data_IF_850991831654
#
_entry.id   IF_850991831654
#
_cell.length_a   1.000
_cell.length_b   1.000
_cell.length_c   1.000
_cell.angle_alpha   90.00
_cell.angle_beta   90.00
_cell.angle_gamma   90.00
#
_symmetry.space_group_name_H-M   'P 1'
#
loop_
_entity.id
_entity.type
_entity.pdbx_description
1 polymer ?
#
# COMPACT_ATOMS: atom_id res chain seq x y z
N UNK A 1 36.05 -43.50 -19.34
CA UNK A 1 34.61 -43.06 -19.09
C UNK A 1 33.80 -42.26 -18.45
N UNK A 2 34.16 -41.29 -17.44
CA UNK A 2 34.34 -40.45 -16.64
C UNK A 2 34.07 -39.04 -17.50
N UNK A 3 34.30 -38.40 -18.83
CA UNK A 3 34.10 -37.24 -19.68
C UNK A 3 33.10 -37.23 -20.20
N UNK A 4 32.30 -38.80 -20.65
CA UNK A 4 31.20 -38.46 -21.39
C UNK A 4 30.14 -37.98 -20.54
N UNK A 5 29.90 -38.67 -19.09
CA UNK A 5 28.82 -38.47 -18.00
C UNK A 5 28.94 -36.55 -17.72
N UNK A 6 29.85 -36.19 -17.58
CA UNK A 6 30.23 -34.65 -17.36
C UNK A 6 29.29 -33.73 -17.72
N UNK A 7 30.04 -34.21 -19.49
CA UNK A 7 29.45 -33.13 -20.73
C UNK A 7 28.24 -33.14 -20.91
N UNK A 8 27.27 -34.61 -20.46
CA UNK A 8 26.04 -35.07 -20.89
C UNK A 8 25.26 -34.01 -19.61
N UNK A 9 25.26 -34.06 -18.28
CA UNK A 9 24.88 -33.44 -16.98
C UNK A 9 25.41 -31.52 -17.69
N UNK A 10 26.09 -31.40 -17.98
CA UNK A 10 26.48 -29.89 -18.31
C UNK A 10 25.63 -29.74 -19.25
N UNK A 11 25.50 -30.24 -20.39
CA UNK A 11 24.42 -29.76 -21.52
C UNK A 11 23.12 -29.81 -21.53
N UNK A 12 22.38 -30.57 -20.40
CA UNK A 12 20.93 -30.61 -19.57
C UNK A 12 21.16 -29.47 -18.87
N UNK A 13 21.90 -29.03 -17.95
CA UNK A 13 21.09 -28.23 -17.28
C UNK A 13 21.64 -26.46 -18.18
N UNK A 14 22.50 -26.72 -19.18
CA UNK A 14 22.24 -25.40 -19.87
C UNK A 14 20.92 -25.21 -20.59
N UNK A 15 20.32 -26.42 -21.22
CA UNK A 15 19.14 -26.51 -22.03
C UNK A 15 17.84 -26.30 -20.90
N UNK A 16 18.12 -26.40 -19.95
CA UNK A 16 16.86 -26.10 -19.08
C UNK A 16 17.22 -24.76 -18.45
N UNK A 17 18.39 -24.11 -18.15
CA UNK A 17 18.17 -22.97 -17.92
C UNK A 17 18.17 -22.12 -18.74
N UNK A 18 18.20 -22.06 -20.19
CA UNK A 18 17.79 -21.84 -21.93
C UNK A 18 16.44 -21.67 -22.02
N UNK A 19 15.54 -23.06 -21.53
CA UNK A 19 14.18 -23.20 -21.67
C UNK A 19 13.61 -22.23 -20.81
N UNK A 20 14.00 -22.57 -19.78
CA UNK A 20 13.42 -21.54 -18.66
C UNK A 20 13.12 -20.30 -18.84
N UNK A 21 14.55 -20.19 -18.77
CA UNK A 21 14.91 -18.32 -19.37
C UNK A 21 13.74 -17.92 -20.76
N UNK A 22 13.35 -18.33 -21.59
CA UNK A 22 12.48 -18.29 -22.84
C UNK A 22 11.22 -18.17 -22.72
N UNK A 23 10.93 -19.52 -21.72
CA UNK A 23 9.63 -19.39 -21.18
C UNK A 23 8.71 -18.23 -20.55
N UNK A 24 9.86 -17.35 -19.19
CA UNK A 24 9.79 -16.54 -18.47
C UNK A 24 9.64 -15.28 -19.46
N UNK A 25 10.05 -14.84 -20.22
CA UNK A 25 10.23 -13.86 -21.37
C UNK A 25 9.14 -14.29 -22.20
N UNK A 26 8.27 -15.00 -22.27
CA UNK A 26 7.09 -15.60 -23.23
C UNK A 26 6.14 -15.04 -22.36
N UNK A 27 5.90 -15.87 -21.65
CA UNK A 27 4.83 -15.45 -20.35
C UNK A 27 5.52 -13.92 -19.47
N UNK A 28 6.04 -13.89 -19.39
CA UNK A 28 6.12 -11.63 -19.03
C UNK A 28 5.33 -10.98 -19.54
N UNK A 29 6.07 -11.38 -21.29
CA UNK A 29 5.64 -10.54 -22.24
C UNK A 29 4.34 -11.03 -22.44
N UNK A 30 3.54 -11.75 -22.41
CA UNK A 30 1.58 -12.28 -22.37
C UNK A 30 1.36 -12.13 -21.51
N UNK A 31 1.31 -12.36 -20.18
CA UNK A 31 0.90 -12.29 -18.94
C UNK A 31 1.03 -11.53 -18.03
N UNK A 32 2.10 -11.14 -17.59
CA UNK A 32 2.33 -10.43 -16.72
C UNK A 32 2.79 -8.89 -16.90
N UNK A 33 2.57 -8.58 -18.04
CA UNK A 33 3.26 -6.83 -18.70
C UNK A 33 2.11 -5.59 -17.52
N UNK A 34 0.81 -6.30 -17.87
CA UNK A 34 -0.26 -5.18 -17.30
C UNK A 34 -0.10 -5.63 -15.79
N UNK A 35 0.25 -6.77 -14.73
CA UNK A 35 0.18 -6.32 -13.48
C UNK A 35 1.73 -5.63 -13.01
N UNK A 36 2.60 -5.83 -14.28
CA UNK A 36 4.02 -5.25 -13.72
C UNK A 36 3.66 -3.43 -13.66
N UNK A 37 3.01 -3.36 -15.06
CA UNK A 37 2.77 -1.67 -15.62
C UNK A 37 1.74 -0.78 -14.35
N UNK A 38 0.49 -2.08 -13.64
CA UNK A 38 0.02 -1.53 -12.59
C UNK A 38 0.99 -1.61 -11.20
N UNK A 39 1.73 -2.26 -10.91
CA UNK A 39 2.89 -2.02 -9.68
C UNK A 39 3.57 -1.25 -9.68
N UNK A 40 3.99 -0.44 -11.23
CA UNK A 40 5.05 0.45 -11.24
C UNK A 40 4.72 1.82 -10.92
N UNK A 41 3.31 2.06 -11.58
CA UNK A 41 2.06 3.00 -11.59
C UNK A 41 1.92 3.35 -10.04
N UNK A 42 1.86 2.26 -9.35
CA UNK A 42 1.38 2.39 -7.96
C UNK A 42 2.97 3.01 -6.88
N UNK A 43 3.93 2.25 -7.49
CA UNK A 43 5.69 2.55 -7.12
C UNK A 43 5.67 4.15 -7.43
N UNK A 44 5.16 4.68 -8.60
CA UNK A 44 5.57 5.90 -8.82
C UNK A 44 4.32 7.24 -8.31
N UNK A 45 3.59 6.60 -7.62
CA UNK A 45 2.55 7.46 -7.19
C UNK A 45 2.87 7.90 -5.50
N UNK A 46 2.60 6.37 -5.07
CA UNK A 46 2.75 6.14 -3.49
C UNK A 46 3.97 6.79 -2.63
N UNK A 47 5.16 6.60 -2.95
CA UNK A 47 6.05 7.19 -2.24
C UNK A 47 6.41 8.68 -2.18
N UNK A 48 6.02 9.69 -3.22
CA UNK A 48 5.73 10.91 -3.64
C UNK A 48 4.35 11.49 -2.50
N UNK A 49 3.71 10.80 -3.04
CA UNK A 49 2.18 11.10 -1.89
C UNK A 49 2.50 10.80 -0.72
N UNK A 50 2.97 9.95 -0.11
CA UNK A 50 3.50 9.28 1.16
C UNK A 50 4.45 10.57 2.01
N UNK A 51 5.30 10.84 1.41
CA UNK A 51 6.11 11.69 1.58
C UNK A 51 5.95 13.11 1.72
N UNK A 52 5.42 13.61 0.97
CA UNK A 52 4.07 14.62 1.05
C UNK A 52 3.62 14.47 2.33
N UNK A 53 2.87 13.94 2.76
CA UNK A 53 2.29 13.86 4.21
C UNK A 53 2.81 14.17 5.43
N UNK A 54 4.33 13.44 5.09
CA UNK A 54 5.24 13.12 6.14
C UNK A 54 5.81 15.13 6.33
N UNK A 55 6.38 15.17 4.94
CA UNK A 55 6.70 16.42 5.06
C UNK A 55 5.86 17.52 5.93
N UNK A 56 4.43 17.88 5.39
CA UNK A 56 3.24 19.08 5.25
C UNK A 56 3.41 18.45 6.73
N UNK A 57 3.16 17.29 7.35
CA UNK A 57 2.70 17.06 8.90
C UNK A 57 4.25 16.98 9.90
N UNK A 58 4.71 17.28 9.28
CA UNK A 58 6.21 16.71 10.22
C UNK A 58 6.38 17.53 11.94
N UNK A 59 5.74 18.58 11.77
CA UNK A 59 5.66 19.54 13.29
C UNK A 59 4.14 19.87 13.68
N UNK A 60 3.45 19.07 13.21
CA UNK A 60 1.39 19.43 13.23
C UNK A 60 0.82 18.04 14.53
N UNK A 61 2.85 16.95 14.26
CA UNK A 61 2.11 15.65 15.23
C UNK A 61 1.43 15.96 16.77
N UNK A 62 1.35 17.29 16.78
CA UNK A 62 1.26 17.04 18.30
C UNK A 62 -0.97 17.06 19.11
N UNK A 63 -1.17 17.05 17.57
CA UNK A 63 -2.49 16.67 17.83
C UNK A 63 -2.80 14.69 17.25
N UNK A 64 -3.85 13.90 18.36
CA UNK A 64 -3.79 12.79 18.00
C UNK A 64 -3.95 12.29 16.63
N UNK A 65 -5.16 12.89 16.11
CA UNK A 65 -5.75 12.97 14.86
C UNK A 65 -3.94 12.87 13.59
N UNK A 66 -3.54 13.89 13.58
CA UNK A 66 -2.34 14.26 12.98
C UNK A 66 -1.35 13.29 13.43
N UNK A 67 -1.01 12.95 14.32
CA UNK A 67 -0.20 11.69 14.64
C UNK A 67 -0.35 10.18 14.51
N UNK A 68 -1.87 10.08 14.32
CA UNK A 68 -2.12 8.82 13.60
C UNK A 68 -2.29 9.12 11.79
N UNK A 69 -2.58 10.05 11.05
CA UNK A 69 -1.81 10.25 9.51
C UNK A 69 -0.50 9.88 9.48
N UNK A 70 0.38 10.50 10.29
CA UNK A 70 1.49 10.63 9.95
C UNK A 70 2.13 9.06 10.29
N UNK A 71 1.79 8.62 11.31
CA UNK A 71 2.41 7.40 11.38
C UNK A 71 1.65 6.69 10.51
N UNK A 72 0.72 6.50 10.30
CA UNK A 72 -0.23 5.93 8.76
C UNK A 72 0.99 6.10 7.72
N UNK A 73 1.13 7.55 7.17
CA UNK A 73 1.92 7.63 5.92
C UNK A 73 3.28 7.05 6.08
N UNK A 74 4.14 6.97 7.62
CA UNK A 74 5.44 6.31 7.33
C UNK A 74 5.02 4.54 7.34
N UNK A 75 4.24 4.22 7.73
CA UNK A 75 3.97 2.69 7.63
C UNK A 75 3.78 2.21 5.41
N UNK A 76 2.76 3.16 5.07
CA UNK A 76 2.42 3.31 3.95
C UNK A 76 3.46 3.22 2.99
N UNK A 77 4.88 4.65 3.39
CA UNK A 77 5.78 4.62 2.45
C UNK A 77 6.50 3.18 2.74
N UNK A 78 6.72 2.87 3.85
CA UNK A 78 7.78 1.68 3.68
C UNK A 78 6.83 0.65 3.36
N UNK A 79 5.40 -0.01 3.07
CA UNK A 79 4.85 -0.91 2.17
C UNK A 79 4.80 -0.38 0.50
N UNK A 80 5.18 0.91 0.57
CA UNK A 80 5.26 1.53 -1.37
C UNK A 80 6.68 0.89 -1.77
N UNK A 81 8.04 1.59 -0.71
CA UNK A 81 8.98 1.14 -1.06
C UNK A 81 9.97 -0.30 -0.84
N UNK A 82 8.64 -1.01 0.06
CA UNK A 82 9.90 -2.45 0.05
C UNK A 82 9.28 -3.40 0.10
N UNK A 83 7.25 -3.63 -0.09
CA UNK A 83 6.33 -4.07 -0.17
C UNK A 83 5.87 -4.21 -2.08
N UNK A 84 6.13 -3.24 -2.43
CA UNK A 84 5.74 -2.72 -3.70
C UNK A 84 6.95 -3.50 -4.83
N UNK A 85 8.01 -2.91 -4.88
CA UNK A 85 9.37 -3.64 -5.49
C UNK A 85 9.57 -5.05 -5.06
N UNK A 86 9.65 -5.64 -3.96
CA UNK A 86 9.08 -7.40 -3.68
C UNK A 86 8.12 -7.12 -4.53
N UNK A 87 6.91 -6.90 -4.62
CA UNK A 87 5.96 -7.94 -5.75
C UNK A 87 5.93 -7.97 -7.67
N UNK A 88 7.34 -6.31 -7.70
CA UNK A 88 7.48 -6.36 -8.60
C UNK A 88 8.77 -7.63 -8.91
N UNK A 89 9.32 -7.75 -7.95
CA UNK A 89 10.51 -8.97 -8.02
C UNK A 89 10.51 -10.24 -8.29
N UNK A 90 8.66 -10.36 -7.65
CA UNK A 90 8.22 -11.61 -7.24
C UNK A 90 7.09 -11.91 -8.88
N UNK A 91 7.33 -10.77 -10.36
CA UNK A 91 6.45 -11.21 -11.11
C UNK A 91 7.81 -10.97 -12.24
N UNK A 92 8.74 -10.47 -12.15
CA UNK A 92 9.53 -10.32 -13.23
C UNK A 92 10.62 -11.40 -12.90
N UNK A 93 10.76 -12.29 -11.84
CA UNK A 93 11.38 -13.73 -11.30
C UNK A 93 10.26 -14.99 -11.34
N UNK A 94 9.33 -14.74 -11.76
CA UNK A 94 7.68 -14.94 -11.44
C UNK A 94 8.57 -16.98 -11.51
N UNK A 95 9.51 -17.35 -12.30
CA UNK A 95 9.71 -19.27 -12.40
C UNK A 95 11.27 -19.36 -11.69
N UNK A 96 11.64 -17.93 -11.33
CA UNK A 96 13.31 -17.55 -11.01
C UNK A 96 13.32 -17.47 -9.91
N UNK A 97 12.38 -17.24 -9.19
CA UNK A 97 13.04 -16.73 -7.58
C UNK A 97 13.88 -17.53 -6.52
N UNK A 98 15.34 -16.69 -6.18
CA UNK A 98 15.93 -17.90 -6.24
C UNK A 98 16.29 -17.55 -4.14
N UNK A 99 15.91 -16.08 -3.77
CA UNK A 99 16.70 -16.12 -2.47
C UNK A 99 15.23 -16.04 -1.68
N UNK A 100 15.49 -17.10 -0.98
CA UNK A 100 14.55 -17.65 0.28
C UNK A 100 14.40 -16.23 1.54
N UNK A 101 15.41 -16.47 2.02
CA UNK A 101 15.58 -15.43 2.89
C UNK A 101 14.58 -14.33 2.37
N UNK A 102 14.86 -13.67 1.18
CA UNK A 102 14.38 -12.10 0.93
C UNK A 102 12.68 -12.97 0.86
N UNK A 103 12.32 -13.79 0.54
CA UNK A 103 11.07 -14.43 0.32
C UNK A 103 10.34 -14.33 1.71
N UNK A 104 11.11 -14.84 2.69
CA UNK A 104 10.28 -15.06 3.77
C UNK A 104 10.25 -13.61 4.78
N UNK A 105 11.45 -13.40 4.54
CA UNK A 105 11.45 -11.57 5.95
C UNK A 105 10.80 -10.60 5.02
N UNK A 106 10.72 -10.32 3.90
CA UNK A 106 10.10 -9.39 3.11
C UNK A 106 8.76 -9.92 3.05
N UNK A 107 7.80 -10.73 3.01
CA UNK A 107 6.76 -11.06 2.69
C UNK A 107 5.88 -11.25 4.53
N UNK A 108 6.56 -11.58 5.60
CA UNK A 108 6.59 -11.61 6.82
C UNK A 108 6.48 -9.71 7.37
N UNK A 109 7.49 -9.17 6.98
CA UNK A 109 7.22 -7.61 7.02
C UNK A 109 6.18 -6.69 6.20
N UNK A 110 6.22 -7.59 4.83
CA UNK A 110 4.90 -6.88 4.59
C UNK A 110 3.40 -7.30 5.07
N UNK A 111 3.15 -8.26 5.47
CA UNK A 111 2.24 -8.76 6.27
C UNK A 111 2.07 -7.96 7.64
N UNK A 112 3.10 -7.62 8.21
CA UNK A 112 2.81 -6.93 9.49
C UNK A 112 2.67 -5.63 9.32
N UNK A 113 3.37 -4.78 7.95
CA UNK A 113 3.24 -3.37 7.53
C UNK A 113 1.62 -3.15 7.74
N UNK A 114 1.02 -3.99 6.51
CA UNK A 114 -0.35 -4.28 6.15
C UNK A 114 -1.48 -4.10 7.40
N UNK A 115 -0.99 -5.03 8.37
CA UNK A 115 -2.02 -5.47 9.90
C UNK A 115 -1.57 -3.92 10.46
N UNK A 116 -0.38 -3.26 10.61
CA UNK A 116 -0.21 -2.33 11.51
C UNK A 116 -1.04 -1.16 10.90
N UNK A 117 -0.87 -0.79 9.34
CA UNK A 117 -1.59 0.33 8.85
C UNK A 117 -3.35 -0.30 9.16
N UNK A 118 -3.79 -1.34 8.92
CA UNK A 118 -5.03 -1.65 9.10
C UNK A 118 -5.73 -1.19 10.23
N UNK A 119 -5.30 -1.65 11.62
CA UNK A 119 -5.20 -1.10 12.87
C UNK A 119 -5.34 -0.07 13.33
N UNK A 120 -4.19 0.84 12.32
CA UNK A 120 -3.84 2.46 12.45
C UNK A 120 -5.34 2.96 12.42
N UNK A 121 -6.15 2.60 10.94
CA UNK A 121 -7.52 3.18 9.96
C UNK A 121 -8.54 2.72 11.54
N UNK A 122 -8.15 1.27 11.86
CA UNK A 122 -9.22 0.91 13.38
C UNK A 122 -9.08 2.43 14.48
N UNK A 123 -8.12 2.84 14.70
CA UNK A 123 -7.50 3.61 15.87
C UNK A 123 -7.81 4.69 15.74
N UNK A 124 -7.98 5.54 14.12
CA UNK A 124 -8.32 6.12 13.80
C UNK A 124 -9.83 6.71 13.61
N UNK A 125 -10.59 5.26 13.77
CA UNK A 125 -12.12 5.38 13.82
C UNK A 125 -12.17 5.38 15.10
N UNK A 126 -11.88 4.60 16.32
CA UNK A 126 -12.11 4.47 17.22
C UNK A 126 -12.12 6.00 17.87
N UNK A 127 -10.90 6.77 17.59
CA UNK A 127 -10.73 8.20 17.70
C UNK A 127 -11.83 9.03 17.37
N UNK A 128 -12.33 8.90 16.08
CA UNK A 128 -13.25 9.43 15.41
C UNK A 128 -14.41 9.27 16.11
N UNK A 129 -15.19 8.13 16.65
CA UNK A 129 -16.06 7.61 17.64
C UNK A 129 -16.19 8.72 19.17
N UNK A 130 -15.08 8.52 19.36
CA UNK A 130 -15.10 9.25 20.95
C UNK A 130 -15.08 10.69 20.73
N UNK A 131 -14.85 11.32 19.84
CA UNK A 131 -14.57 12.62 19.40
C UNK A 131 -16.39 13.18 19.08
N UNK A 132 -16.83 11.95 18.28
CA UNK A 132 -18.67 12.54 18.10
C UNK A 132 -19.44 11.86 18.70
N UNK A 133 -19.62 10.68 19.33
CA UNK A 133 -20.45 10.16 19.77
C UNK A 133 -20.33 10.43 21.66
N UNK A 134 -19.05 10.76 22.06
CA UNK A 134 -18.84 11.28 23.59
C UNK A 134 -18.07 12.52 23.54
N UNK A 135 -18.37 13.53 22.94
CA UNK A 135 -17.51 15.17 22.91
C UNK A 135 -17.51 15.71 24.24
N UNK A 136 -18.14 15.83 25.41
CA UNK A 136 -18.27 15.42 26.33
C UNK A 136 -17.37 14.93 27.92
N UNK A 137 -17.18 14.18 26.94
CA UNK A 137 -16.46 12.51 28.00
C UNK A 137 -14.40 13.26 27.43
N UNK A 138 -13.71 12.53 28.78
CA UNK A 138 -11.65 12.74 28.49
C UNK A 138 -11.64 11.82 26.96
N UNK A 139 -10.93 13.16 26.15
CA UNK A 139 -10.71 12.52 25.20
C UNK A 139 -9.76 11.73 24.99
N UNK A 140 -9.37 11.42 24.02
CA UNK A 140 -8.09 9.88 23.78
C UNK A 140 -6.53 11.42 23.87
N UNK A 141 -5.52 11.32 24.96
CA UNK A 141 -4.44 11.91 24.86
C UNK A 141 -3.83 11.82 24.06
N UNK A 142 -2.16 12.69 23.63
CA UNK A 142 -1.04 11.89 22.67
C UNK A 142 -0.65 10.71 23.90
N UNK A 143 0.02 10.54 24.54
CA UNK A 143 -0.08 9.66 25.82
C UNK A 143 -0.24 8.34 25.31
N UNK A 144 -1.99 8.66 25.27
CA UNK A 144 -3.16 7.18 24.87
C UNK A 144 -2.71 6.67 23.50
N UNK A 145 -2.55 7.42 22.89
CA UNK A 145 -2.63 7.45 21.76
C UNK A 145 -1.36 6.48 21.05
N UNK A 146 -0.19 7.24 21.70
CA UNK A 146 1.06 6.36 21.64
C UNK A 146 1.37 5.13 21.71
N UNK A 147 0.59 4.58 23.03
CA UNK A 147 0.94 3.64 23.60
C UNK A 147 -0.45 2.66 22.77
N UNK A 148 -1.17 2.91 22.34
CA UNK A 148 -2.27 2.14 21.25
C UNK A 148 -1.29 2.12 19.64
N UNK A 149 -0.54 2.93 19.45
CA UNK A 149 0.07 2.91 18.32
C UNK A 149 1.77 2.13 18.54
N UNK A 150 2.39 2.03 19.91
CA UNK A 150 3.19 0.52 20.12
C UNK A 150 2.23 -0.30 19.85
N UNK A 151 1.24 -0.73 20.48
CA UNK A 151 0.51 -2.01 20.56
C UNK A 151 -0.22 -2.44 19.07
N UNK A 152 -0.55 -1.37 18.05
CA UNK A 152 -0.70 -1.80 16.92
C UNK A 152 0.55 -2.45 16.42
N UNK A 153 1.82 -2.20 16.42
CA UNK A 153 3.34 -2.31 16.06
C UNK A 153 3.56 -3.96 16.21
N UNK A 154 3.43 -3.95 17.68
CA UNK A 154 3.42 -5.13 18.47
C UNK A 154 2.68 -6.11 17.74
N UNK A 155 1.14 -6.25 17.64
CA UNK A 155 0.26 -7.29 17.39
C UNK A 155 0.36 -7.46 15.64
N UNK A 156 0.99 -6.28 15.16
CA UNK A 156 1.05 -7.11 13.76
C UNK A 156 2.49 -6.72 13.48
N UNK A 157 3.46 -7.17 14.30
CA UNK A 157 4.88 -7.97 14.10
C UNK A 157 3.81 -9.47 14.38
N UNK A 158 3.25 -9.60 15.44
CA UNK A 158 3.38 -10.77 15.61
C UNK A 158 2.35 -11.64 14.42
N UNK A 159 1.24 -11.17 13.69
CA UNK A 159 0.40 -11.21 12.53
C UNK A 159 1.20 -12.10 11.69
N UNK A 160 2.57 -11.17 11.22
CA UNK A 160 3.54 -11.75 10.20
C UNK A 160 4.60 -12.90 10.59
N UNK A 161 4.30 -13.24 11.77
CA UNK A 161 5.30 -14.67 12.29
C UNK A 161 5.00 -15.75 11.30
N UNK A 162 3.38 -16.17 11.52
CA UNK A 162 2.91 -17.53 10.71
C UNK A 162 3.37 -17.03 9.42
N UNK A 163 3.48 -16.07 8.44
CA UNK A 163 3.87 -16.29 7.04
C UNK A 163 5.02 -16.57 6.85
N UNK A 164 6.13 -15.92 7.97
CA UNK A 164 7.35 -16.38 7.82
C UNK A 164 7.41 -18.33 8.49
N UNK A 165 6.80 -18.60 8.98
CA UNK A 165 6.34 -20.28 9.56
C UNK A 165 5.64 -20.78 8.36
N UNK A 166 5.16 -20.45 7.30
CA UNK A 166 3.86 -21.51 7.03
C UNK A 166 4.69 -20.87 5.24
N UNK A 167 5.24 -19.83 4.80
CA UNK A 167 6.17 -19.84 3.67
C UNK A 167 7.07 -21.07 3.53
N UNK A 168 6.87 -22.00 3.18
CA UNK A 168 7.57 -23.79 2.79
C UNK A 168 8.80 -22.89 1.06
N UNK A 169 9.95 -23.16 1.42
CA UNK A 169 10.32 -22.99 -0.04
C UNK A 169 9.95 -23.36 -1.03
N UNK A 170 10.06 -22.65 -2.08
CA UNK A 170 10.88 -23.26 -3.75
C UNK A 170 10.28 -24.56 -4.01
N UNK A 171 8.75 -24.70 -3.93
CA UNK A 171 8.14 -26.17 -4.15
C UNK A 171 8.35 -25.84 -6.25
N UNK A 172 9.25 -26.96 -6.46
CA UNK A 172 9.45 -27.06 -7.86
C UNK A 172 7.83 -26.88 -8.79
N UNK A 173 7.53 -26.01 -9.10
CA UNK A 173 5.99 -25.41 -9.98
C UNK A 173 5.69 -26.09 -10.62
N UNK A 174 4.74 -27.22 -11.06
CA UNK A 174 4.98 -27.44 -12.36
C UNK A 174 3.87 -26.58 -13.64
N UNK A 175 4.54 -25.88 -14.28
CA UNK A 175 3.77 -24.70 -14.58
C UNK A 175 3.57 -24.49 -16.24
N UNK A 176 3.18 -25.76 -16.43
CA UNK A 176 2.98 -26.46 -17.76
C UNK A 176 3.89 -27.19 -18.51
N UNK A 177 3.31 -27.71 -19.84
CA UNK A 177 4.32 -27.72 -20.82
C UNK A 177 6.06 -28.30 -20.22
N UNK A 178 6.39 -29.21 -19.11
CA UNK A 178 7.24 -29.74 -18.50
C UNK A 178 8.48 -28.61 -18.01
N UNK A 179 7.78 -27.21 -18.46
CA UNK A 179 8.81 -26.44 -17.33
C UNK A 179 8.34 -26.45 -16.03
N UNK A 180 9.56 -27.03 -14.93
CA UNK A 180 9.31 -26.49 -13.80
C UNK A 180 10.21 -25.11 -13.33
N UNK A 181 10.01 -24.30 -12.20
CA UNK A 181 10.41 -23.18 -11.41
C UNK A 181 10.22 -23.37 -9.88
N UNK A 182 10.87 -22.37 -9.24
CA UNK A 182 10.97 -21.64 -8.29
C UNK A 182 10.40 -20.60 -7.81
N UNK A 183 8.85 -20.50 -7.38
CA UNK A 183 8.31 -19.09 -6.94
C UNK A 183 8.33 -18.81 -5.42
N UNK A 184 8.25 -18.05 -5.11
CA UNK A 184 8.16 -16.94 -4.09
C UNK A 184 6.65 -17.10 -3.86
N UNK A 185 6.02 -18.20 -3.52
CA UNK A 185 4.56 -18.21 -2.97
C UNK A 185 4.51 -19.77 -2.31
N UNK A 186 3.52 -19.97 -1.36
CA UNK A 186 3.44 -21.11 -0.26
C UNK A 186 3.92 -22.44 -1.06
N UNK A 187 4.54 -23.43 -0.62
CA UNK A 187 4.16 -24.83 -0.90
C UNK A 187 3.38 -25.66 -0.53
N UNK A 188 1.98 -25.39 -1.55
CA UNK A 188 0.88 -26.40 -1.25
C UNK A 188 0.78 -27.57 -1.53
N UNK A 189 1.66 -27.61 -2.30
CA UNK A 189 1.87 -28.95 -2.52
C UNK A 189 2.50 -30.13 -1.26
N UNK A 190 2.85 -29.66 -0.66
CA UNK A 190 3.74 -30.33 0.85
C UNK A 190 3.04 -29.80 2.07
N UNK A 191 1.68 -28.68 2.23
CA UNK A 191 1.75 -28.19 3.50
C UNK A 191 0.23 -27.79 3.25
N UNK A 192 -0.74 -28.26 2.31
CA UNK A 192 -2.02 -27.97 1.82
C UNK A 192 -2.96 -27.43 3.19
N UNK A 193 -2.64 -28.15 4.52
CA UNK A 193 -3.27 -28.01 5.78
C UNK A 193 -2.14 -26.63 6.28
N UNK A 194 -1.29 -26.43 5.84
CA UNK A 194 -1.01 -25.21 6.68
C UNK A 194 -1.29 -23.98 5.73
N UNK A 195 -1.39 -24.17 4.71
CA UNK A 195 -1.73 -23.14 3.47
C UNK A 195 -3.15 -22.44 3.91
N UNK A 196 -4.25 -23.58 4.16
CA UNK A 196 -5.28 -23.61 4.01
C UNK A 196 -5.69 -23.07 5.87
N UNK A 197 -4.84 -23.06 6.79
CA UNK A 197 -5.38 -22.44 8.09
C UNK A 197 -4.62 -20.98 8.25
N UNK A 198 -3.59 -21.24 7.17
CA UNK A 198 -2.99 -19.27 6.90
C UNK A 198 -4.10 -18.80 6.28
N UNK A 199 -4.61 -19.06 4.87
CA UNK A 199 -5.83 -18.43 4.46
C UNK A 199 -6.94 -17.86 5.33
N UNK A 200 -7.44 -19.23 6.27
CA UNK A 200 -8.40 -18.85 7.01
C UNK A 200 -7.96 -17.99 7.99
N UNK A 201 -7.08 -17.65 8.59
CA UNK A 201 -6.46 -16.89 9.51
C UNK A 201 -6.70 -15.29 9.03
N UNK A 202 -5.78 -15.18 8.04
CA UNK A 202 -5.86 -13.67 7.21
C UNK A 202 -7.46 -13.36 6.75
N UNK A 203 -7.86 -14.40 6.28
CA UNK A 203 -9.41 -14.08 6.41
C UNK A 203 -10.21 -13.55 7.54
N UNK A 204 -10.08 -13.95 8.77
CA UNK A 204 -10.51 -14.12 9.87
C UNK A 204 -10.46 -12.44 10.40
N UNK A 205 -8.61 -11.97 10.00
CA UNK A 205 -8.69 -10.57 10.08
C UNK A 205 -9.09 -9.79 9.87
N UNK A 206 -9.12 -9.81 8.25
CA UNK A 206 -9.54 -9.10 7.05
C UNK A 206 -11.25 -9.02 7.59
N UNK A 207 -11.87 -9.69 8.11
CA UNK A 207 -13.59 -9.94 8.74
C UNK A 207 -13.36 -9.19 9.89
N UNK A 208 -13.11 -9.50 10.77
CA UNK A 208 -12.83 -9.56 12.33
C UNK A 208 -12.69 -7.24 12.01
N UNK A 209 -11.58 -6.67 11.26
CA UNK A 209 -11.27 -5.25 11.40
C UNK A 209 -12.33 -4.72 10.52
N UNK A 210 -12.86 -5.48 8.98
CA UNK A 210 -14.11 -5.09 8.36
C UNK A 210 -15.42 -4.51 9.50
N UNK A 211 -15.68 -5.75 10.06
CA UNK A 211 -16.54 -5.78 11.21
C UNK A 211 -16.85 -4.37 12.62
N UNK A 212 -15.32 -3.96 12.52
CA UNK A 212 -15.05 -3.56 13.50
C UNK A 212 -15.66 -2.23 13.10
N UNK A 213 -14.47 -1.67 12.01
CA UNK A 213 -15.01 -0.62 11.39
C UNK A 213 -16.42 -0.18 10.69
N UNK A 214 -17.26 -1.28 10.59
CA UNK A 214 -18.62 -1.09 10.20
C UNK A 214 -19.46 -0.99 11.55
N UNK A 215 -19.27 -1.61 12.51
CA UNK A 215 -20.03 -1.37 13.48
C UNK A 215 -19.10 0.49 14.18
N UNK A 216 -18.29 0.52 14.40
CA UNK A 216 -17.82 1.99 15.00
C UNK A 216 -18.62 2.90 13.69
N UNK A 217 -18.42 2.86 12.63
CA UNK A 217 -19.10 4.11 11.66
C UNK A 217 -20.87 3.84 11.93
N UNK A 218 -21.55 2.28 11.97
CA UNK A 218 -22.63 2.21 12.28
C UNK A 218 -22.99 3.62 13.20
N UNK A 219 -22.59 3.62 14.73
CA UNK A 219 -22.48 3.82 15.44
C UNK A 219 -22.63 5.79 15.62
N UNK A 220 -21.20 5.81 15.09
CA UNK A 220 -20.77 7.74 14.55
C UNK A 220 -22.03 7.76 13.70
N UNK A 221 -22.35 6.72 12.28
CA UNK A 221 -23.36 7.66 11.49
C UNK A 221 -24.80 7.73 12.45
N UNK A 222 -25.33 6.93 13.56
CA UNK A 222 -26.72 6.83 14.34
C UNK A 222 -26.30 8.12 15.08
N UNK A 223 -25.30 8.64 15.82
CA UNK A 223 -24.67 9.77 16.49
C UNK A 223 -25.35 11.48 15.20
N UNK A 224 -24.80 11.31 14.18
CA UNK A 224 -24.68 12.42 13.50
C UNK A 224 -25.81 12.59 12.87
N UNK A 225 -26.87 11.75 12.34
CA UNK A 225 -28.11 11.63 11.97
C UNK A 225 -28.88 12.34 13.61
N UNK A 226 -28.73 11.79 14.54
CA UNK A 226 -29.58 12.56 15.76
C UNK A 226 -29.42 13.79 15.83
N UNK A 227 -27.87 14.55 15.26
CA UNK A 227 -27.34 15.48 15.86
C UNK A 227 -27.84 16.35 14.78
N UNK A 228 -27.89 16.39 13.66
CA UNK A 228 -28.48 16.41 12.19
C UNK A 228 -29.75 16.91 12.78
N UNK A 229 -30.89 15.84 12.81
CA UNK A 229 -32.11 15.95 13.51
C UNK A 229 -32.54 17.16 14.68
N UNK A 230 -31.81 17.16 15.63
CA UNK A 230 -32.11 17.98 16.95
C UNK A 230 -31.89 19.70 15.88
N UNK A 231 -30.69 19.66 15.08
CA UNK A 231 -30.66 20.92 14.57
C UNK A 231 -31.35 21.56 13.91
N UNK A 232 -32.06 21.04 13.18
CA UNK A 232 -33.00 21.41 12.37
C UNK A 232 -34.58 21.73 13.25
N UNK A 233 -34.55 21.18 14.12
CA UNK A 233 -35.58 21.33 15.42
C UNK A 233 -35.37 22.80 15.95
N UNK A 234 -34.27 22.53 16.51
CA UNK A 234 -33.27 23.56 17.34
C UNK A 234 -33.00 25.30 16.02
N UNK A 235 -33.52 25.96 15.95
CA UNK A 235 -33.85 27.43 15.58
C UNK A 235 -32.47 27.91 15.73
N UNK A 236 -31.95 27.67 16.61
CA UNK A 236 -30.62 28.19 17.37
C UNK A 236 -29.47 28.84 17.02
N UNK A 237 -28.88 29.42 16.15
CA UNK A 237 -27.75 30.42 15.85
C UNK A 237 -26.68 30.35 17.15
N UNK A 238 -26.55 29.29 17.98
CA UNK A 238 -25.71 29.25 18.87
C UNK A 238 -24.26 28.54 18.08
N UNK A 239 -23.06 29.85 18.66
CA UNK A 239 -21.33 30.13 18.76
C UNK A 239 -21.01 29.41 17.26
N UNK A 240 -20.84 30.53 16.52
CA UNK A 240 -19.83 30.41 15.32
C UNK A 240 -18.57 29.66 15.65
N UNK A 241 -18.36 29.48 16.54
CA UNK A 241 -16.87 28.50 17.20
C UNK A 241 -17.12 26.93 17.28
N UNK A 242 -18.51 27.27 17.63
CA UNK A 242 -19.08 25.94 18.26
C UNK A 242 -19.05 24.88 16.64
N UNK A 243 -20.00 25.79 15.62
CA UNK A 243 -20.19 25.13 14.28
C UNK A 243 -19.00 24.90 13.74
N UNK A 244 -18.21 25.25 13.68
CA UNK A 244 -16.52 25.32 13.27
C UNK A 244 -15.92 24.29 13.76
N UNK A 245 -15.85 23.97 15.42
CA UNK A 245 -15.48 22.79 15.73
C UNK A 245 -16.25 21.52 15.27
N UNK A 246 -17.52 21.67 15.50
CA UNK A 246 -18.46 21.00 14.91
C UNK A 246 -18.42 20.39 13.25
N UNK A 247 -17.79 21.03 12.29
CA UNK A 247 -17.59 21.07 11.27
C UNK A 247 -16.23 20.76 11.18
N UNK A 248 -15.05 20.92 11.10
CA UNK A 248 -13.98 20.54 10.91
C UNK A 248 -13.84 18.67 11.85
N UNK A 249 -14.59 18.16 12.73
CA UNK A 249 -14.65 17.06 13.29
C UNK A 249 -15.94 16.08 12.22
N UNK A 250 -16.52 16.84 11.40
CA UNK A 250 -17.37 15.75 10.45
C UNK A 250 -16.10 16.15 9.30
N UNK A 251 -15.76 16.86 8.67
CA UNK A 251 -14.36 16.69 7.74
C UNK A 251 -13.69 15.50 8.64
N UNK A 252 -13.27 15.43 9.03
CA UNK A 252 -12.19 14.43 9.62
C UNK A 252 -12.50 13.07 9.57
N UNK A 253 -13.86 12.50 10.02
CA UNK A 253 -14.70 11.86 10.12
C UNK A 253 -14.81 11.54 8.55
N UNK A 254 -15.11 12.44 7.74
CA UNK A 254 -15.35 11.83 6.37
C UNK A 254 -13.99 11.21 5.99
N UNK A 255 -13.03 11.99 5.88
CA UNK A 255 -11.94 11.57 5.48
C UNK A 255 -11.55 9.85 6.05
N UNK A 256 -11.58 10.02 7.33
CA UNK A 256 -11.40 8.17 8.47
C UNK A 256 -12.32 7.57 7.89
N UNK A 257 -13.63 7.71 6.81
CA UNK A 257 -14.66 6.56 6.53
C UNK A 257 -14.12 6.82 5.03
N UNK A 258 -13.71 7.65 4.55
CA UNK A 258 -13.02 7.49 2.27
C UNK A 258 -11.77 6.34 3.01
N UNK A 259 -10.83 6.74 3.73
CA UNK A 259 -9.87 5.98 4.01
C UNK A 259 -10.22 4.32 4.19
N UNK A 260 -11.37 4.41 5.57
CA UNK A 260 -11.92 2.68 5.62
C UNK A 260 -12.32 1.96 4.66
N UNK A 261 -12.59 2.87 3.51
CA UNK A 261 -13.55 2.55 2.32
C UNK A 261 -12.95 2.18 1.58
N UNK A 262 -11.73 2.66 1.17
CA UNK A 262 -10.86 2.28 0.20
C UNK A 262 -10.19 1.09 0.69
N UNK A 263 -9.94 0.88 1.96
CA UNK A 263 -9.19 -0.62 2.95
C UNK A 263 -10.18 -1.43 2.29
N UNK A 264 -11.54 -1.71 3.17
CA UNK A 264 -12.56 -2.71 2.63
C UNK A 264 -12.75 -3.09 1.50
N UNK A 265 -12.63 -1.75 0.18
CA UNK A 265 -12.58 -2.46 -1.46
C UNK A 265 -11.46 -2.79 -1.86
N UNK A 266 -10.42 -2.58 -1.53
CA UNK A 266 -9.25 -2.95 -1.93
C UNK A 266 -8.55 -4.08 -1.59
N UNK A 267 -8.89 -5.11 -0.50
CA UNK A 267 -9.16 -6.16 0.10
C UNK A 267 -9.74 -6.71 -0.09
N UNK A 268 -11.33 -6.75 -0.35
CA UNK A 268 -12.23 -7.12 -1.17
C UNK A 268 -12.04 -8.61 -2.22
N UNK A 269 -11.10 -7.94 -2.79
CA UNK A 269 -10.76 -8.98 -4.27
C UNK A 269 -9.43 -10.26 -3.15
N UNK A 270 -9.09 -9.75 -2.86
CA UNK A 270 -8.20 -10.79 -2.35
C UNK A 270 -8.80 -11.66 -1.88
N UNK A 271 -9.56 -11.25 -0.76
CA UNK A 271 -10.79 -11.87 0.25
C UNK A 271 -11.19 -12.97 -0.46
N UNK A 272 -11.63 -12.43 -1.96
CA UNK A 272 -12.73 -13.31 -2.53
C UNK A 272 -11.86 -14.14 -3.06
N UNK A 273 -10.62 -13.97 -3.62
CA UNK A 273 -9.87 -14.72 -4.25
C UNK A 273 -9.31 -16.04 -3.51
N UNK A 274 -8.76 -16.15 -2.11
CA UNK A 274 -8.33 -17.01 -1.24
C UNK A 274 -10.09 -17.72 -1.15
N UNK A 275 -11.32 -17.27 -0.61
CA UNK A 275 -12.81 -18.40 -0.72
C UNK A 275 -12.96 -18.96 -1.30
N UNK A 276 -12.74 -18.25 -2.86
CA UNK A 276 -12.99 -18.99 -4.09
C UNK A 276 -12.64 -19.85 -4.48
N UNK A 277 -10.80 -19.93 -4.44
CA UNK A 277 -10.00 -20.77 -5.01
C UNK A 277 -10.16 -22.19 -4.36
N UNK A 278 -10.81 -23.06 -4.40
CA UNK A 278 -10.47 -24.69 -4.13
C UNK A 278 -10.93 -25.13 -5.62
N UNK A 279 -9.46 -25.60 -6.33
CA UNK A 279 -9.36 -26.18 -7.28
C UNK A 279 -9.43 -25.26 -8.43
N UNK A 280 -8.97 -24.15 -8.43
CA UNK A 280 -8.79 -23.21 -10.06
C UNK A 280 -7.23 -23.76 -10.28
N UNK A 281 -7.39 -24.33 -11.53
CA UNK A 281 -5.96 -24.19 -12.16
C UNK A 281 -5.56 -22.96 -13.31
N UNK A 282 -4.99 -22.41 -12.82
CA UNK A 282 -4.42 -21.30 -13.26
C UNK A 282 -4.24 -21.26 -15.05
N UNK A 283 -3.69 -22.16 -15.02
CA UNK A 283 -2.91 -22.75 -16.52
C UNK A 283 -3.48 -22.82 -17.77
N UNK A 284 -5.04 -22.97 -17.28
CA UNK A 284 -6.32 -22.87 -18.01
C UNK A 284 -6.94 -21.45 -18.58
N UNK A 285 -6.66 -20.39 -17.64
CA UNK A 285 -6.76 -19.02 -17.95
C UNK A 285 -6.53 -18.85 -19.15
N UNK A 286 -7.32 -17.93 -19.90
CA UNK A 286 -6.62 -17.25 -20.93
C UNK A 286 -5.67 -15.77 -20.69
N UNK A 287 -4.62 -15.29 -21.40
CA UNK A 287 -3.94 -14.42 -20.84
C UNK A 287 -4.11 -13.14 -19.88
N UNK A 288 -5.23 -12.58 -20.83
CA UNK A 288 -6.21 -11.02 -19.94
C UNK A 288 -7.06 -11.35 -18.72
N UNK A 289 -7.31 -12.68 -18.38
CA UNK A 289 -7.75 -12.96 -16.99
C UNK A 289 -7.05 -13.88 -15.77
N UNK A 290 -5.62 -14.23 -16.46
CA UNK A 290 -4.42 -14.36 -15.78
C UNK A 290 -3.99 -12.95 -15.50
N UNK A 291 -3.09 -12.24 -16.30
CA UNK A 291 -3.43 -10.47 -15.66
C UNK A 291 -4.18 -10.23 -15.07
N UNK A 292 -5.65 -10.06 -15.08
CA UNK A 292 -6.33 -9.45 -14.49
C UNK A 292 -6.47 -9.80 -13.05
N UNK A 293 -6.45 -11.17 -13.10
CA UNK A 293 -6.18 -12.24 -11.52
C UNK A 293 -5.11 -12.01 -10.54
N UNK A 294 -3.66 -11.86 -11.35
CA UNK A 294 -2.97 -11.10 -10.74
C UNK A 294 -2.73 -9.80 -10.32
N UNK A 295 -3.61 -8.66 -10.83
CA UNK A 295 -3.87 -7.64 -10.50
C UNK A 295 -4.95 -7.44 -9.30
N UNK A 296 -5.63 -8.46 -9.14
CA UNK A 296 -6.98 -8.73 -8.43
C UNK A 296 -6.33 -8.70 -6.79
N UNK A 297 -5.26 -9.98 -7.15
CA UNK A 297 -4.28 -10.75 -5.69
C UNK A 297 -3.84 -9.42 -5.29
N UNK A 298 -3.45 -8.26 -5.64
CA UNK A 298 -2.52 -7.28 -5.21
C UNK A 298 -3.28 -5.63 -5.54
N UNK A 299 -4.45 -6.22 -5.55
CA UNK A 299 -5.63 -4.69 -5.28
C UNK A 299 -5.14 -4.26 -3.72
N UNK A 300 -4.67 -5.03 -2.60
CA UNK A 300 -4.84 -4.18 -1.61
C UNK A 300 -3.74 -3.00 -1.47
N UNK A 301 -2.67 -3.19 -2.46
CA UNK A 301 -1.93 -2.01 -2.12
C UNK A 301 -2.43 -0.92 -2.57
N UNK A 302 -3.50 -0.91 -3.17
CA UNK A 302 -4.50 0.55 -3.55
C UNK A 302 -4.26 1.26 -2.36
N UNK A 303 -4.84 0.58 -1.13
CA UNK A 303 -4.69 1.11 -0.05
C UNK A 303 -3.92 1.98 0.96
N UNK A 304 -2.38 1.43 0.25
CA UNK A 304 -1.32 2.24 0.86
C UNK A 304 -1.16 3.45 -0.30
N UNK A 305 -1.54 3.97 -1.07
CA UNK A 305 -1.14 4.54 -2.43
C UNK A 305 -2.33 6.06 -2.32
N UNK A 306 -3.51 5.10 -1.73
CA UNK A 306 -4.78 6.28 -1.84
C UNK A 306 -5.08 7.60 -1.11
N UNK A 307 -4.21 7.63 0.25
CA UNK A 307 -4.04 8.97 1.17
C UNK A 307 -3.89 9.98 0.92
N UNK A 308 -2.63 10.24 0.16
CA UNK A 308 -2.82 10.93 -0.35
C UNK A 308 -3.43 12.13 -1.20
N UNK A 309 -4.24 11.09 -1.79
CA UNK A 309 -5.33 11.54 -2.91
C UNK A 309 -6.71 11.99 -2.21
N UNK A 310 -6.91 11.18 -0.77
CA UNK A 310 -7.87 11.53 -0.06
C UNK A 310 -7.81 12.60 0.81
N UNK A 311 -6.82 13.01 1.22
CA UNK A 311 -6.16 14.06 2.09
C UNK A 311 -6.52 15.41 1.02
N UNK A 312 -5.66 15.32 -0.44
CA UNK A 312 -5.86 16.88 -1.24
C UNK A 312 -6.93 16.75 -1.03
N UNK A 313 -7.79 15.89 -1.64
CA UNK A 313 -9.15 16.13 -1.87
C UNK A 313 -10.55 16.51 -0.57
N UNK A 314 -10.08 16.20 0.85
CA UNK A 314 -11.20 16.86 1.68
C UNK A 314 -10.32 17.70 2.77
N UNK A 315 -8.86 17.34 3.04
CA UNK A 315 -7.72 18.02 3.73
C UNK A 315 -7.67 19.54 2.97
N UNK A 316 -7.91 20.41 3.13
CA UNK A 316 -8.29 21.99 3.16
C UNK A 316 -6.74 22.65 3.58
N UNK A 317 -6.00 21.97 4.52
CA UNK A 317 -5.05 22.33 4.75
C UNK A 317 -3.57 21.76 4.34
N UNK A 318 -3.79 20.33 4.05
CA UNK A 318 -3.02 19.64 3.82
C UNK A 318 -2.74 20.27 1.68
N UNK A 319 -3.95 20.47 1.31
CA UNK A 319 -3.82 20.95 0.05
C UNK A 319 -4.03 21.82 -0.43
N UNK A 320 -4.18 23.25 0.56
CA UNK A 320 -3.55 24.66 0.94
C UNK A 320 -1.68 24.05 0.58
N UNK A 321 -1.80 23.82 1.37
CA UNK A 321 0.18 23.32 1.48
C UNK A 321 0.71 23.12 0.49
N UNK A 322 0.67 21.67 0.32
CA UNK A 322 0.90 21.06 -0.87
C UNK A 322 0.79 21.55 -2.40
N UNK A 323 0.12 22.45 -2.51
CA UNK A 323 -0.31 23.60 -3.83
C UNK A 323 0.87 24.79 -3.26
N UNK A 324 1.02 25.50 -2.03
CA UNK A 324 1.98 26.34 -2.03
C UNK A 324 3.50 25.43 -2.41
N UNK A 325 3.45 24.46 -1.88
CA UNK A 325 4.87 24.06 -1.60
C UNK A 325 5.31 23.63 -3.67
N UNK A 326 4.24 23.26 -4.38
CA UNK A 326 4.21 23.15 -6.06
C UNK A 326 4.86 24.31 -6.61
N UNK A 327 4.15 25.91 -6.17
CA UNK A 327 4.24 27.16 -6.13
C UNK A 327 5.28 27.80 -6.28
N UNK A 328 5.83 27.11 -5.14
CA UNK A 328 7.15 27.31 -4.77
C UNK A 328 8.30 26.85 -5.62
N UNK A 329 8.00 25.56 -5.75
CA UNK A 329 9.36 24.67 -6.68
C UNK A 329 9.47 25.34 -7.77
N UNK A 330 7.78 25.72 -8.42
CA UNK A 330 7.85 26.75 -9.85
C UNK A 330 8.33 27.49 -10.12
N UNK A 331 8.18 28.29 -8.87
CA UNK A 331 9.12 29.85 -8.71
C UNK A 331 10.32 29.55 -8.83
N UNK A 332 10.77 28.42 -7.87
CA UNK A 332 12.47 28.61 -8.08
C UNK A 332 13.28 28.20 -9.26
N UNK A 333 12.46 27.23 -10.07
CA UNK A 333 12.80 26.36 -11.43
C UNK A 333 12.44 27.81 -12.53
N UNK A 334 11.67 28.68 -12.37
CA UNK A 334 11.93 29.77 -13.34
C UNK A 334 13.02 30.88 -13.04
N UNK A 335 13.21 30.86 -11.35
CA UNK A 335 14.52 31.89 -11.47
C UNK A 335 15.82 31.15 -11.96
N UNK A 336 16.25 30.00 -11.65
CA UNK A 336 17.41 29.02 -12.30
C UNK A 336 17.30 29.35 -13.57
N UNK A 337 16.10 29.28 -14.32
CA UNK A 337 16.09 29.34 -15.69
C UNK A 337 16.48 30.31 -16.24
N UNK A 338 16.13 31.27 -15.74
CA UNK A 338 16.86 32.67 -16.33
C UNK A 338 17.95 33.32 -15.76
N UNK A 339 18.61 32.34 -14.65
CA UNK A 339 20.46 32.83 -14.17
C UNK A 339 20.96 31.88 -15.29
N UNK A 340 20.49 30.67 -16.01
CA UNK A 340 20.80 29.91 -16.93
C UNK A 340 21.08 30.94 -18.71
N UNK A 341 19.71 31.40 -18.86
CA UNK A 341 19.67 31.99 -19.60
C UNK A 341 20.60 33.06 -19.62
N UNK A 342 20.90 34.21 -18.52
CA UNK A 342 21.71 35.20 -18.53
C UNK A 342 23.23 34.84 -18.46
N UNK A 343 23.80 33.42 -18.05
CA UNK A 343 24.95 33.38 -17.74
C UNK A 343 25.53 32.77 -19.65
N UNK A 344 24.36 32.21 -20.35
CA UNK A 344 24.86 31.66 -21.48
C UNK A 344 24.78 33.10 -22.79
N UNK A 345 24.21 34.08 -22.36
CA UNK A 345 24.48 35.55 -23.02
C UNK A 345 25.26 36.15 -22.35
N UNK A 346 26.08 36.29 -21.64
CA UNK A 346 27.29 36.58 -21.01
C UNK A 346 28.63 35.42 -21.36
N UNK A 347 28.70 34.65 -21.65
CA UNK A 347 29.84 34.14 -22.04
C UNK A 347 30.20 33.88 -23.66
N UNK A 348 29.32 34.90 -24.70
CA UNK A 348 29.93 34.51 -25.94
C UNK A 348 31.17 35.71 -25.62
N UNK A 349 31.99 35.13 -26.86
CA UNK A 349 33.15 35.61 -26.80
C UNK A 349 32.87 36.93 -27.80
N UNK A 350 33.12 39.13 -27.36
CA UNK A 350 33.28 39.24 -28.73
C UNK A 350 34.58 38.91 -29.74
N UNK A 351 33.67 38.82 -30.81
CA UNK A 351 34.67 38.92 -31.56
C UNK A 351 35.59 40.12 -31.97
N UNK A 352 36.69 40.50 -31.22
CA UNK A 352 37.37 42.20 -31.78
C UNK A 352 37.42 42.09 -33.35
N UNK A 353 36.56 42.70 -34.26
CA UNK A 353 36.94 42.75 -35.50
C UNK A 353 37.98 44.59 -35.56
N UNK A 354 38.67 43.53 -35.32
CA UNK A 354 40.45 44.31 -35.96
C UNK A 354 41.08 44.51 -37.23
N UNK A 355 39.78 46.11 -37.79
CA UNK A 355 40.17 46.46 -39.32
C UNK A 355 41.16 47.73 -38.60
N UNK A 356 42.54 47.36 -39.31
CA UNK A 356 43.52 48.49 -40.20
C UNK A 356 44.45 47.87 -40.26
#
# INVERSE_FOLDING_TARGET
MENSADHTVVISTVNAFHSREYYTEQIVNQKLVAPIIYLIILLLIGPPGNISILIIYRNYNKNVYRKIIWIIAVVDLLICLIGVPFNLGRLFNYYNFQSLRACRIVAGLLDSGIMTSTQLLVLLTIHRYRQVCYPLKRQITIQNVTYFIGACFAIGIVSGIPQIAVLQPLAETDFGHGVTGYTCSVAWKDSPQGWKNYNIFLSSLFLFYTLLLFVLYAFIGRTLLRLKRKRRTDNNRENAQYNRSAGLSMKITKIAFTVSLVFAISYLPLFLNEVAIKDFDETKLSWSTFALLKIVQRSYLINHVANPFIYYRFDNHFRSRLNSCFMTIARCKKIDNNKKQTNNMNGSPRKTDSGI
#
